data_IF_353338640390
#
_entry.id   IF_353338640390
#
_cell.length_a   1.000
_cell.length_b   1.000
_cell.length_c   1.000
_cell.angle_alpha   90.00
_cell.angle_beta   90.00
_cell.angle_gamma   90.00
#
_symmetry.space_group_name_H-M   'P 1'
#
loop_
_entity.id
_entity.type
_entity.pdbx_description
1 polymer ?
#
# COMPACT_ATOMS: atom_id res chain seq x y z
N UNK A 1 -18.51 9.10 15.94
CA UNK A 1 -17.74 10.74 15.15
C UNK A 1 -17.95 10.15 14.10
N UNK A 2 -18.32 11.35 13.28
CA UNK A 2 -19.01 11.25 11.58
C UNK A 2 -17.67 10.56 10.69
N UNK A 3 -18.11 9.42 10.41
CA UNK A 3 -17.76 8.67 9.44
C UNK A 3 -17.44 9.40 8.39
N UNK A 4 -15.82 9.81 8.10
CA UNK A 4 -15.77 10.84 6.98
C UNK A 4 -15.55 9.78 5.52
N UNK A 5 -16.61 10.21 4.37
CA UNK A 5 -16.89 9.57 3.11
C UNK A 5 -15.73 9.74 2.34
N UNK A 6 -15.06 8.99 1.63
CA UNK A 6 -14.42 9.89 0.39
C UNK A 6 -15.31 10.08 -1.02
N UNK A 7 -14.83 11.83 -1.53
CA UNK A 7 -15.57 12.00 -2.78
C UNK A 7 -15.65 10.70 -3.89
N UNK A 8 -15.95 10.82 -4.70
CA UNK A 8 -15.92 10.51 -6.38
C UNK A 8 -14.45 10.51 -6.87
N UNK A 9 -13.87 12.11 -6.45
CA UNK A 9 -12.83 12.14 -7.31
C UNK A 9 -11.49 11.46 -6.49
N UNK A 10 -11.87 11.46 -5.63
CA UNK A 10 -10.87 10.53 -3.85
C UNK A 10 -10.87 9.06 -4.64
N UNK A 11 -12.11 8.60 -4.57
CA UNK A 11 -12.21 7.03 -4.97
C UNK A 11 -11.43 6.97 -6.33
N UNK A 12 -11.57 7.42 -7.21
CA UNK A 12 -10.95 7.20 -8.83
C UNK A 12 -9.72 7.45 -8.48
N UNK A 13 -9.15 8.63 -7.50
CA UNK A 13 -7.37 8.70 -7.48
C UNK A 13 -6.81 7.42 -6.70
N UNK A 14 -7.84 6.82 -5.32
CA UNK A 14 -7.37 5.66 -4.69
C UNK A 14 -7.36 4.66 -5.94
N UNK A 15 -8.10 4.12 -6.39
CA UNK A 15 -8.48 3.38 -7.75
C UNK A 15 -7.60 3.21 -8.35
N UNK A 16 -6.88 4.07 -9.07
CA UNK A 16 -5.56 4.38 -9.66
C UNK A 16 -4.72 3.82 -8.76
N UNK A 17 -3.93 4.23 -7.80
CA UNK A 17 -2.85 4.32 -6.85
C UNK A 17 -3.28 2.71 -6.88
N UNK A 18 -4.51 1.70 -6.53
CA UNK A 18 -4.24 0.74 -6.09
C UNK A 18 -3.57 -0.53 -7.31
N UNK A 19 -4.70 -0.03 -8.57
CA UNK A 19 -4.33 -0.57 -9.97
C UNK A 19 -2.59 -0.35 -10.03
N UNK A 20 -2.26 0.53 -9.94
CA UNK A 20 -0.63 0.64 -10.01
C UNK A 20 0.14 -0.02 -9.46
N UNK A 21 -0.42 0.35 -7.96
CA UNK A 21 0.38 -1.03 -7.08
C UNK A 21 0.10 -2.56 -7.75
N UNK A 22 -0.96 -2.88 -8.19
CA UNK A 22 -1.25 -4.07 -8.36
C UNK A 22 -0.07 -4.47 -9.51
N UNK A 23 -0.24 -3.74 -10.42
CA UNK A 23 0.58 -4.15 -12.02
C UNK A 23 2.18 -4.11 -11.19
N UNK A 24 2.22 -2.93 -10.42
CA UNK A 24 4.26 -3.00 -9.88
C UNK A 24 4.18 -4.48 -9.33
N UNK A 25 3.30 -5.06 -8.20
CA UNK A 25 3.79 -6.37 -7.62
C UNK A 25 3.72 -6.99 -8.58
N UNK A 26 2.26 -6.92 -9.80
CA UNK A 26 2.94 -7.68 -10.83
C UNK A 26 3.79 -8.15 -11.75
N UNK A 27 4.39 -6.73 -11.73
CA UNK A 27 6.19 -6.91 -12.65
C UNK A 27 7.30 -7.47 -11.75
N UNK A 28 7.10 -6.87 -10.63
CA UNK A 28 8.34 -7.20 -9.24
C UNK A 28 8.12 -9.04 -9.43
N UNK A 29 6.76 -9.64 -9.79
CA UNK A 29 7.03 -11.32 -9.22
C UNK A 29 7.24 -11.56 -10.54
N UNK A 30 7.14 -11.22 -11.87
CA UNK A 30 7.56 -11.49 -13.17
C UNK A 30 9.34 -11.64 -13.31
N UNK A 31 9.42 -9.93 -12.88
CA UNK A 31 11.39 -9.90 -13.19
C UNK A 31 12.11 -10.92 -11.89
N UNK A 32 11.43 -11.23 -10.70
CA UNK A 32 12.23 -12.21 -9.72
C UNK A 32 11.42 -13.46 -9.21
N UNK A 33 10.89 -14.15 -10.50
CA UNK A 33 10.48 -15.12 -11.02
C UNK A 33 11.59 -16.21 -10.16
N UNK A 34 12.90 -16.05 -10.60
CA UNK A 34 13.40 -17.32 -10.16
C UNK A 34 14.39 -17.40 -8.93
N UNK A 35 13.89 -15.91 -8.14
CA UNK A 35 13.95 -15.67 -7.04
C UNK A 35 13.57 -15.95 -5.65
N UNK A 36 12.02 -15.65 -6.70
CA UNK A 36 11.15 -16.36 -5.47
C UNK A 36 11.07 -17.55 -4.65
N UNK A 37 10.89 -17.72 -3.35
CA UNK A 37 9.91 -19.18 -3.36
C UNK A 37 8.70 -19.07 -3.71
N UNK A 38 8.32 -20.49 -3.53
CA UNK A 38 6.66 -20.57 -3.57
C UNK A 38 5.65 -19.98 -3.00
N UNK A 39 6.38 -19.85 -1.75
CA UNK A 39 5.58 -19.09 -0.75
C UNK A 39 5.75 -17.78 -1.25
N UNK A 40 6.44 -17.12 -1.50
CA UNK A 40 6.67 -15.67 -1.59
C UNK A 40 6.17 -15.48 -2.65
N UNK A 41 6.07 -15.92 -3.77
CA UNK A 41 5.22 -16.06 -5.28
C UNK A 41 3.77 -16.09 -4.56
N UNK A 42 3.02 -16.82 -4.01
CA UNK A 42 1.67 -16.92 -3.88
C UNK A 42 1.14 -15.82 -2.90
N UNK A 43 2.18 -15.40 -1.65
CA UNK A 43 1.83 -14.35 -1.33
C UNK A 43 2.19 -12.54 -2.25
N UNK A 44 2.58 -12.55 -3.14
CA UNK A 44 2.84 -11.35 -4.37
C UNK A 44 1.06 -11.56 -4.87
N UNK A 45 1.03 -12.74 -5.54
CA UNK A 45 -0.31 -12.87 -6.16
C UNK A 45 -1.15 -12.58 -5.45
N UNK A 46 -1.39 -13.02 -4.19
CA UNK A 46 -2.16 -12.59 -3.10
C UNK A 46 -2.61 -11.09 -3.03
N UNK A 47 -1.72 -9.95 -2.89
CA UNK A 47 -1.55 -9.15 -2.40
C UNK A 47 -1.84 -8.35 -3.99
N UNK A 48 -1.54 -8.69 -5.18
CA UNK A 48 -1.70 -7.85 -6.80
C UNK A 48 -3.23 -8.29 -6.19
N UNK A 49 -3.90 -9.27 -5.95
CA UNK A 49 -5.31 -9.80 -6.27
C UNK A 49 -6.29 -8.56 -5.12
N UNK A 50 -5.99 -8.69 -4.50
CA UNK A 50 -6.47 -7.51 -3.33
C UNK A 50 -6.46 -5.88 -3.78
N UNK A 51 -4.78 -6.15 -4.13
CA UNK A 51 -5.01 -4.14 -4.82
C UNK A 51 -5.81 -3.90 -6.29
N UNK A 52 -6.63 -4.94 -6.61
CA UNK A 52 -7.29 -4.79 -7.62
C UNK A 52 -7.99 -5.18 -6.97
N UNK A 53 -9.09 -6.22 -6.25
CA UNK A 53 -9.92 -5.44 -6.03
C UNK A 53 -10.49 -4.70 -5.04
N UNK A 54 -9.74 -3.99 -4.36
CA UNK A 54 -9.59 -2.60 -3.54
C UNK A 54 -10.04 -1.54 -4.85
N UNK A 55 -9.26 -1.47 -5.73
CA UNK A 55 -9.10 -0.50 -7.17
C UNK A 55 -10.56 -0.30 -7.70
N UNK A 56 -10.97 -1.97 -8.18
CA UNK A 56 -12.58 -1.90 -8.38
C UNK A 56 -13.87 -1.62 -7.48
N UNK A 57 -13.52 -1.88 -6.41
CA UNK A 57 -14.13 -1.45 -4.79
C UNK A 57 -14.36 0.18 -4.73
N UNK A 58 -12.96 1.02 -5.05
CA UNK A 58 -13.30 2.40 -5.34
C UNK A 58 -14.00 3.21 -6.19
N UNK A 59 -13.72 2.61 -7.11
CA UNK A 59 -14.31 2.96 -8.97
C UNK A 59 -15.67 2.77 -8.40
N UNK A 60 -16.40 1.43 -7.73
CA UNK A 60 -17.64 1.44 -7.63
C UNK A 60 -18.49 2.15 -6.17
N UNK A 61 -17.69 2.22 -5.39
CA UNK A 61 -17.84 3.84 -4.12
C UNK A 61 -17.85 5.07 -4.55
N UNK A 62 -16.89 5.13 -5.63
CA UNK A 62 -16.76 6.58 -6.07
C UNK A 62 -18.25 6.96 -7.18
N UNK A 63 -18.66 5.84 -7.65
CA UNK A 63 -19.72 5.97 -8.65
C UNK A 63 -20.59 5.89 -7.95
N UNK A 64 -21.18 5.92 -6.49
CA UNK A 64 -21.91 6.10 -5.69
C UNK A 64 -22.17 6.99 -4.63
N UNK A 65 -20.94 8.16 -4.49
CA UNK A 65 -20.98 9.26 -3.92
C UNK A 65 -21.20 10.83 -4.00
N UNK A 66 -21.72 11.19 -3.91
CA UNK A 66 -21.90 12.66 -3.59
C UNK A 66 -20.78 13.43 -2.63
N UNK A 67 -20.84 14.53 -3.13
CA UNK A 67 -19.25 15.19 -2.42
C UNK A 67 -19.48 15.33 -0.84
N UNK A 68 -18.47 14.45 -0.28
CA UNK A 68 -17.58 14.66 1.07
C UNK A 68 -16.21 14.89 0.99
N UNK A 69 -15.03 15.45 1.96
CA UNK A 69 -13.87 16.23 1.43
C UNK A 69 -13.01 15.13 2.21
N UNK A 70 -12.32 14.28 2.50
CA UNK A 70 -11.41 13.19 2.78
C UNK A 70 -9.91 13.91 2.65
N UNK A 71 -9.51 15.92 2.62
CA UNK A 71 -8.27 15.96 2.17
C UNK A 71 -7.00 15.54 2.98
N UNK A 72 -7.16 15.41 4.10
CA UNK A 72 -5.64 15.37 5.10
C UNK A 72 -5.44 13.80 5.03
N UNK A 73 -6.10 13.25 5.02
CA UNK A 73 -5.59 11.44 5.12
C UNK A 73 -5.50 11.13 3.60
N UNK A 74 -6.30 11.92 2.60
CA UNK A 74 -5.69 11.08 1.63
C UNK A 74 -4.46 11.80 0.98
N UNK A 75 -4.43 12.98 1.55
CA UNK A 75 -3.46 13.10 1.54
C UNK A 75 -1.89 12.41 1.73
N UNK A 76 -1.93 11.91 3.08
CA UNK A 76 -0.93 11.21 3.98
C UNK A 76 -1.46 9.83 3.12
N UNK A 77 -2.41 8.93 2.47
CA UNK A 77 -2.63 8.18 1.91
C UNK A 77 -1.63 8.21 0.62
N UNK A 78 -1.61 8.88 -0.10
CA UNK A 78 -1.17 9.30 -1.41
C UNK A 78 0.62 9.26 -1.18
N UNK A 79 0.73 9.80 -0.35
CA UNK A 79 2.30 10.53 0.19
C UNK A 79 2.97 8.88 0.71
N UNK A 80 2.65 7.98 1.74
CA UNK A 80 2.74 6.84 1.99
C UNK A 80 2.62 5.88 0.63
N UNK A 81 1.84 6.02 -0.18
CA UNK A 81 1.72 5.02 -1.38
C UNK A 81 2.81 5.79 -2.78
N UNK A 82 3.00 6.56 -2.76
CA UNK A 82 3.89 7.24 -4.10
C UNK A 82 5.84 6.42 -2.96
N UNK A 83 5.79 7.46 -1.89
CA UNK A 83 6.80 6.63 -0.79
C UNK A 83 7.02 5.32 -1.50
N UNK A 84 6.55 4.20 -0.78
CA UNK A 84 6.43 2.78 -1.11
C UNK A 84 6.71 2.60 -2.80
N UNK A 85 6.05 3.28 -3.39
CA UNK A 85 6.16 2.66 -5.21
C UNK A 85 7.90 3.07 -5.24
N UNK A 86 8.16 4.00 -4.79
CA UNK A 86 9.48 4.74 -4.97
C UNK A 86 10.28 4.04 -4.32
N UNK A 87 10.29 3.51 -3.47
CA UNK A 87 11.00 2.01 -2.49
C UNK A 87 11.27 0.66 -3.15
N UNK A 88 9.96 0.41 -3.87
CA UNK A 88 9.97 -0.62 -4.27
C UNK A 88 10.41 -0.86 -5.72
N UNK A 89 11.12 0.35 -6.55
CA UNK A 89 11.81 0.40 -7.75
C UNK A 89 13.04 0.72 -7.37
N UNK A 90 13.50 1.15 -5.99
CA UNK A 90 14.72 1.34 -5.33
C UNK A 90 15.57 0.39 -4.78
N UNK A 91 14.66 -0.41 -4.02
CA UNK A 91 15.37 -1.42 -3.04
C UNK A 91 15.73 -2.57 -3.87
N UNK A 92 16.70 -3.33 -3.76
CA UNK A 92 17.65 -4.58 -4.56
C UNK A 92 17.07 -5.55 -3.36
N UNK A 93 16.52 -6.18 -2.66
CA UNK A 93 16.51 -6.88 -1.72
C UNK A 93 14.75 -7.48 -1.39
N UNK A 94 14.27 -8.78 -2.17
CA UNK A 94 13.30 -9.55 -1.77
C UNK A 94 12.40 -9.44 -0.63
N UNK A 95 12.99 -9.15 0.38
CA UNK A 95 12.22 -9.65 1.61
C UNK A 95 11.48 -7.93 2.15
N UNK A 96 12.81 -7.01 2.02
CA UNK A 96 12.24 -5.41 2.00
C UNK A 96 10.85 -5.09 0.71
N UNK A 97 11.22 -5.65 -0.68
CA UNK A 97 9.88 -5.25 -0.94
C UNK A 97 8.82 -6.08 -0.65
N UNK A 98 8.93 -7.32 -0.20
CA UNK A 98 7.60 -7.90 0.35
C UNK A 98 7.44 -7.43 1.42
N UNK A 99 7.73 -6.71 2.55
CA UNK A 99 7.70 -5.76 3.42
C UNK A 99 6.71 -5.03 3.39
N UNK A 100 7.34 -3.83 2.32
CA UNK A 100 6.67 -2.47 1.88
C UNK A 100 5.36 -3.19 1.52
N UNK A 101 5.29 -4.11 0.50
CA UNK A 101 3.50 -4.75 -0.17
C UNK A 101 3.21 -5.29 0.79
N UNK A 102 3.51 -5.97 1.84
CA UNK A 102 2.62 -6.28 3.02
C UNK A 102 2.15 -5.11 3.84
N UNK A 103 3.00 -4.29 4.43
CA UNK A 103 2.45 -3.14 4.77
C UNK A 103 1.16 -2.21 3.82
N UNK A 104 1.45 -1.85 2.54
CA UNK A 104 0.69 -1.70 1.75
C UNK A 104 -0.78 -2.06 1.20
N UNK A 105 -0.66 -3.32 1.50
CA UNK A 105 -2.03 -4.58 1.56
C UNK A 105 -2.61 -4.34 2.65
N UNK A 106 -2.12 -4.28 3.99
CA UNK A 106 -2.90 -3.45 5.40
C UNK A 106 -3.20 -2.01 5.27
N UNK A 107 -2.94 -1.24 4.28
CA UNK A 107 -3.34 -0.24 4.31
C UNK A 107 -4.60 -0.05 3.25
N UNK A 108 -4.66 -0.32 2.70
CA UNK A 108 -5.48 -0.97 1.10
C UNK A 108 -6.95 -1.49 1.83
N UNK A 109 -6.60 -2.44 2.86
CA UNK A 109 -7.80 -3.14 3.68
C UNK A 109 -8.24 -2.29 4.59
N UNK A 110 -7.62 -1.89 5.43
CA UNK A 110 -8.04 -0.10 6.58
C UNK A 110 -8.64 0.46 5.58
N UNK A 111 -8.48 1.09 4.40
CA UNK A 111 -9.39 2.02 3.72
C UNK A 111 -10.51 1.46 3.19
N UNK A 112 -10.59 -0.03 2.70
CA UNK A 112 -11.71 -0.27 2.20
C UNK A 112 -12.57 -0.69 3.08
N UNK A 113 -12.10 -1.09 4.49
CA UNK A 113 -13.07 -1.09 5.74
C UNK A 113 -13.59 0.31 6.39
N UNK A 114 -13.31 1.22 5.65
CA UNK A 114 -13.76 2.73 5.79
C UNK A 114 -13.40 3.07 7.55
N UNK A 115 -12.09 1.97 7.95
CA UNK A 115 -12.25 2.42 9.41
C UNK A 115 -11.01 3.78 9.69
N UNK A 116 -11.27 5.19 10.19
CA UNK A 116 -10.15 5.70 9.96
C UNK A 116 -9.11 6.04 10.93
N UNK A 117 -9.24 5.04 12.18
CA UNK A 117 -8.12 4.78 13.22
C UNK A 117 -7.16 3.45 12.02
N UNK A 118 -7.64 2.65 11.73
CA UNK A 118 -7.17 1.35 10.91
C UNK A 118 -6.35 2.40 9.90
N UNK A 119 -7.05 3.13 8.93
CA UNK A 119 -5.95 4.40 7.88
C UNK A 119 -5.15 4.59 8.54
N UNK A 120 -5.02 5.31 9.74
CA UNK A 120 -3.77 6.13 10.45
C UNK A 120 -2.81 5.05 10.53
N UNK A 121 -3.18 3.70 11.82
CA UNK A 121 -2.45 3.32 11.74
C UNK A 121 -1.47 1.94 10.51
N UNK A 122 -2.24 1.90 9.53
CA UNK A 122 -1.62 1.29 7.87
C UNK A 122 -1.13 2.25 7.37
N UNK A 123 -0.94 3.79 7.23
CA UNK A 123 -0.41 5.03 6.79
C UNK A 123 1.17 4.50 7.71
N UNK A 124 0.88 4.89 9.14
CA UNK A 124 1.98 4.60 10.44
C UNK A 124 2.74 3.31 9.78
N UNK A 125 2.18 2.31 9.59
CA UNK A 125 3.06 0.68 9.17
C UNK A 125 3.73 1.03 8.11
N UNK A 126 3.11 1.76 7.38
CA UNK A 126 4.05 2.07 5.68
C UNK A 126 5.16 2.78 5.99
N UNK A 127 5.00 4.02 6.22
CA UNK A 127 6.09 4.81 7.03
C UNK A 127 7.34 4.53 7.96
N UNK A 128 7.06 3.14 8.98
CA UNK A 128 7.90 2.87 9.71
C UNK A 128 8.49 1.83 8.88
N UNK A 129 7.84 0.84 7.92
CA UNK A 129 8.73 -0.17 7.21
C UNK A 129 9.42 0.67 6.04
N UNK A 130 9.04 1.74 5.70
CA UNK A 130 9.98 2.72 4.28
C UNK A 130 11.62 3.44 5.89
N UNK A 131 10.88 4.09 7.13
CA UNK A 131 11.92 4.59 7.85
C UNK A 131 13.25 3.50 8.29
N UNK A 132 12.73 1.98 8.83
CA UNK A 132 13.33 1.40 8.97
C UNK A 132 14.97 1.01 7.72
N UNK A 133 14.91 1.51 6.91
CA UNK A 133 15.85 1.81 5.49
C UNK A 133 16.69 3.12 6.01
N UNK A 134 16.22 3.90 6.74
CA UNK A 134 16.70 5.40 7.30
C UNK A 134 17.78 5.44 8.50
N UNK A 135 17.45 4.24 9.26
CA UNK A 135 18.55 4.17 10.60
C UNK A 135 18.80 2.53 10.67
N UNK A 136 20.37 2.16 10.21
CA UNK A 136 21.12 1.32 10.23
C UNK A 136 22.22 2.20 10.98
N UNK A 137 22.29 2.83 12.34
CA UNK A 137 24.23 2.80 12.50
C UNK A 137 24.75 1.74 12.53
N UNK A 138 25.89 1.31 11.68
CA UNK A 138 26.55 0.34 12.16
C UNK A 138 26.46 -0.15 14.20
N UNK A 139 27.07 -1.27 14.08
CA UNK A 139 27.60 -2.00 15.04
C UNK A 139 26.94 -1.86 16.63
N UNK A 140 26.45 -2.42 17.39
CA UNK A 140 26.66 -2.98 18.47
C UNK A 140 26.35 -4.43 18.87
N UNK A 141 26.98 -5.28 18.59
CA UNK A 141 28.28 -5.31 19.56
C UNK A 141 28.20 -5.51 21.33
N UNK A 142 28.38 -6.48 22.00
CA UNK A 142 28.61 -6.74 23.32
C UNK A 142 27.35 -6.65 24.04
N UNK A 143 26.59 -7.99 25.13
CA UNK A 143 27.42 -8.42 25.22
C UNK A 143 26.43 -9.69 25.71
#
# INVERSE_FOLDING_TARGET
MPTQVPSAAQCGDLAQQFHDLASLIGNYRLNQYGTLTVAQQYQLQNQQMQCLQYSSSFITQGLSLEQTTLTATLKAIKNATTQARNAIAANGTVDKTLQIITSLAVLGASIYSMNPSAIQSGIQGVISTLQSDAGSPAGAGGI
#
